data_IF_927187413531
#
_entry.id   IF_927187413531
#
_cell.length_a   1.000
_cell.length_b   1.000
_cell.length_c   1.000
_cell.angle_alpha   90.00
_cell.angle_beta   90.00
_cell.angle_gamma   90.00
#
_symmetry.space_group_name_H-M   'P 1'
#
loop_
_entity.id
_entity.type
_entity.pdbx_description
1 polymer ?
#
# COMPACT_ATOMS: atom_id res chain seq x y z
N UNK A 1 -3.29 -4.88 6.77
CA UNK A 1 -2.50 -3.90 7.06
C UNK A 1 -2.55 -3.26 5.96
N UNK A 2 -2.07 -3.39 5.23
CA UNK A 2 -1.74 -2.70 3.24
C UNK A 2 -3.22 -2.31 2.82
N UNK A 3 -3.86 -3.25 2.89
CA UNK A 3 -5.20 -3.70 2.03
C UNK A 3 -5.83 -2.73 2.56
N UNK A 4 -6.25 -2.74 4.09
CA UNK A 4 -6.95 -1.68 4.82
C UNK A 4 -6.13 -0.13 4.53
N UNK A 5 -5.28 0.10 4.51
CA UNK A 5 -4.96 1.64 4.32
C UNK A 5 -4.99 1.59 3.01
N UNK A 6 -4.96 0.72 1.83
CA UNK A 6 -5.79 1.29 0.41
C UNK A 6 -7.11 1.36 0.70
N UNK A 7 -8.03 0.68 1.24
CA UNK A 7 -8.99 0.92 1.15
C UNK A 7 -9.84 2.22 1.63
N UNK A 8 -9.08 2.26 2.64
CA UNK A 8 -9.35 3.95 3.42
C UNK A 8 -8.83 4.96 2.86
N UNK A 9 -8.06 4.77 1.78
CA UNK A 9 -7.51 5.40 0.97
C UNK A 9 -8.29 5.36 -0.64
N UNK A 10 -8.98 4.73 -0.63
CA UNK A 10 -9.88 4.60 -2.28
C UNK A 10 -8.37 4.02 -3.41
N UNK A 11 -7.64 3.09 -2.97
CA UNK A 11 -6.70 2.47 -3.34
C UNK A 11 -5.74 3.55 -4.04
N UNK A 12 -5.35 4.69 -2.98
CA UNK A 12 -4.57 5.72 -3.60
C UNK A 12 -3.10 4.92 -2.53
N UNK A 13 -2.22 4.40 -3.51
CA UNK A 13 -1.18 4.02 -2.98
C UNK A 13 -0.11 5.04 -1.97
N UNK A 14 -0.36 6.05 -2.95
CA UNK A 14 0.69 7.74 -2.26
C UNK A 14 -0.42 8.22 -0.88
N UNK A 15 -1.48 7.94 -0.48
CA UNK A 15 -1.88 8.57 0.28
C UNK A 15 -2.05 7.59 1.63
N UNK A 16 -2.21 5.89 1.24
CA UNK A 16 -1.61 4.67 1.91
C UNK A 16 -0.19 4.92 2.76
N UNK A 17 0.55 4.97 2.18
CA UNK A 17 2.40 5.28 2.25
C UNK A 17 2.38 6.68 3.69
N UNK A 18 1.67 7.31 2.84
CA UNK A 18 1.72 8.42 3.70
C UNK A 18 0.98 8.39 5.42
N UNK A 19 -0.28 7.95 4.99
CA UNK A 19 -0.59 7.22 6.55
C UNK A 19 -0.17 5.71 7.60
N UNK A 20 0.81 5.12 6.68
CA UNK A 20 1.36 4.23 7.49
C UNK A 20 3.27 4.98 7.86
N UNK A 21 3.15 6.38 7.42
CA UNK A 21 4.60 6.39 7.98
C UNK A 21 5.44 6.02 6.61
N UNK A 22 4.95 5.38 5.57
CA UNK A 22 6.40 4.64 4.60
C UNK A 22 6.04 4.98 3.53
N UNK A 23 7.08 4.56 2.38
CA UNK A 23 7.03 4.64 1.10
C UNK A 23 6.09 4.05 0.32
N UNK A 24 5.42 4.20 -0.06
CA UNK A 24 4.59 3.69 -1.59
C UNK A 24 5.51 2.56 -2.40
N UNK A 25 7.49 2.40 -2.29
CA UNK A 25 7.66 1.44 -2.96
C UNK A 25 7.62 0.67 -1.78
N UNK A 26 7.75 0.83 -0.42
CA UNK A 26 7.44 -0.61 0.06
C UNK A 26 6.24 -1.38 0.02
N UNK A 27 5.34 -0.38 0.04
CA UNK A 27 3.64 -1.09 -0.19
C UNK A 27 3.61 -1.56 -1.40
N UNK A 28 4.32 -1.16 -2.48
CA UNK A 28 4.33 -1.95 -3.99
C UNK A 28 5.34 -3.45 -3.74
N UNK A 29 6.06 -2.92 -3.09
CA UNK A 29 7.11 -3.96 -3.32
C UNK A 29 6.58 -5.39 -2.28
N UNK A 30 5.75 -5.13 -0.90
CA UNK A 30 5.06 -5.83 -0.08
C UNK A 30 3.75 -6.92 -0.93
N UNK A 31 2.85 -5.53 -1.65
CA UNK A 31 2.07 -6.25 -2.57
C UNK A 31 2.17 -7.02 -3.23
N UNK A 32 3.88 -6.90 -4.07
CA UNK A 32 4.36 -8.00 -5.19
C UNK A 32 4.76 -9.21 -4.20
N UNK A 33 5.13 -9.11 -3.00
CA UNK A 33 5.64 -9.76 -2.25
C UNK A 33 4.62 -10.77 -1.88
N UNK A 34 3.67 -10.16 -1.64
CA UNK A 34 1.96 -11.36 -1.35
C UNK A 34 1.38 -11.39 -2.43
N UNK A 35 1.78 -11.66 -3.88
CA UNK A 35 1.10 -12.41 -5.07
C UNK A 35 0.10 -11.13 -5.53
N UNK A 36 -0.34 -9.65 -4.75
CA UNK A 36 -1.33 -8.86 -4.83
C UNK A 36 -1.19 -8.38 -6.06
N UNK A 37 -0.17 -8.23 -6.54
CA UNK A 37 0.32 -7.39 -7.77
C UNK A 37 1.50 -7.75 -8.60
N UNK A 38 1.50 -7.96 -10.09
CA UNK A 38 2.31 -7.87 -10.81
C UNK A 38 3.48 -6.98 -10.71
#
# INVERSE_FOLDING_TARGET
MIRQALAQNNHNWAASARALETDVANLHRLAKRLGLKD
#
